data_IF_899725990828
#
_entry.id   IF_899725990828
#
_cell.length_a   1.000
_cell.length_b   1.000
_cell.length_c   1.000
_cell.angle_alpha   90.00
_cell.angle_beta   90.00
_cell.angle_gamma   90.00
#
_symmetry.space_group_name_H-M   'P 1'
#
loop_
_entity.id
_entity.type
_entity.pdbx_description
1 polymer ?
#
# COMPACT_ATOMS: atom_id res chain seq x y z
N UNK A 1 1.19 -3.88 -20.71
CA UNK A 1 1.31 -4.79 -22.16
C UNK A 1 2.14 -3.78 -22.86
N UNK A 2 3.34 -3.97 -23.25
CA UNK A 2 4.32 -3.46 -24.47
C UNK A 2 3.44 -4.11 -25.53
N UNK A 3 3.16 -3.02 -26.34
CA UNK A 3 2.92 -4.01 -27.89
C UNK A 3 4.42 -3.50 -28.73
N UNK A 4 4.85 -4.66 -29.00
CA UNK A 4 6.21 -4.87 -29.54
C UNK A 4 5.33 -5.00 -31.23
N UNK A 5 5.65 -3.98 -32.12
CA UNK A 5 5.02 -4.50 -33.56
C UNK A 5 6.03 -4.93 -34.18
N UNK A 6 7.42 -5.21 -33.57
CA UNK A 6 8.57 -6.22 -34.42
C UNK A 6 9.47 -6.85 -33.26
N UNK A 7 9.14 -7.86 -33.81
CA UNK A 7 10.04 -9.22 -32.50
C UNK A 7 11.30 -9.23 -32.85
N UNK A 8 12.29 -8.44 -33.87
CA UNK A 8 13.98 -8.12 -33.54
C UNK A 8 13.99 -7.57 -32.16
N UNK A 9 12.97 -6.85 -32.46
CA UNK A 9 13.11 -5.61 -30.58
C UNK A 9 13.19 -6.74 -29.41
N UNK A 10 12.36 -7.54 -29.53
CA UNK A 10 12.55 -8.64 -27.88
C UNK A 10 13.35 -9.41 -28.08
N UNK A 11 13.80 -10.01 -28.97
CA UNK A 11 14.86 -11.04 -29.42
C UNK A 11 16.81 -10.12 -28.93
N UNK A 12 16.31 -8.89 -28.86
CA UNK A 12 17.54 -8.29 -28.51
C UNK A 12 18.16 -8.19 -27.12
N UNK A 13 16.39 -8.24 -26.01
CA UNK A 13 16.38 -7.87 -25.13
C UNK A 13 16.12 -8.95 -23.94
N UNK A 14 16.19 -9.87 -24.29
CA UNK A 14 15.76 -11.38 -23.60
C UNK A 14 17.11 -12.18 -23.51
N UNK A 15 17.30 -13.10 -23.17
CA UNK A 15 18.58 -14.06 -23.10
C UNK A 15 18.24 -15.15 -23.90
N UNK A 16 19.22 -15.85 -24.55
CA UNK A 16 19.03 -17.07 -25.70
C UNK A 16 17.73 -18.06 -25.03
N UNK A 17 17.92 -18.39 -23.34
CA UNK A 17 17.11 -19.19 -23.01
C UNK A 17 15.27 -18.71 -23.20
N UNK A 18 15.03 -17.43 -23.15
CA UNK A 18 13.70 -16.83 -22.68
C UNK A 18 13.14 -16.92 -24.62
N UNK A 19 14.26 -16.43 -25.30
CA UNK A 19 13.80 -16.86 -26.84
C UNK A 19 13.42 -18.24 -27.46
N UNK A 20 14.72 -19.06 -26.67
CA UNK A 20 14.23 -20.51 -26.85
C UNK A 20 12.53 -21.03 -27.00
N UNK A 21 12.23 -20.35 -25.26
CA UNK A 21 10.95 -21.00 -24.62
C UNK A 21 9.87 -20.10 -25.33
N UNK A 22 9.91 -18.90 -26.30
CA UNK A 22 9.02 -18.00 -26.84
C UNK A 22 9.15 -18.77 -28.36
N UNK A 23 9.92 -19.30 -28.70
CA UNK A 23 10.06 -20.14 -30.18
C UNK A 23 9.76 -21.28 -30.00
N UNK A 24 9.33 -22.35 -28.96
CA UNK A 24 8.88 -23.41 -28.32
C UNK A 24 7.50 -23.34 -28.27
N UNK A 25 7.09 -22.63 -27.91
CA UNK A 25 5.65 -22.15 -27.35
C UNK A 25 4.91 -21.62 -28.90
N UNK A 26 5.76 -20.85 -29.83
CA UNK A 26 5.24 -20.51 -30.97
C UNK A 26 5.21 -21.89 -32.02
N UNK A 27 5.64 -23.02 -31.77
CA UNK A 27 5.48 -23.80 -32.58
C UNK A 27 4.87 -24.65 -32.03
N UNK A 28 4.05 -24.54 -30.93
CA UNK A 28 2.95 -25.90 -30.29
C UNK A 28 3.29 -26.17 -29.19
N UNK A 29 4.23 -25.89 -28.69
CA UNK A 29 4.50 -26.14 -27.12
C UNK A 29 3.81 -25.74 -26.16
N UNK A 30 3.36 -26.15 -25.23
CA UNK A 30 2.67 -25.72 -24.03
C UNK A 30 3.09 -24.25 -22.92
N UNK A 31 2.27 -23.65 -22.38
CA UNK A 31 2.21 -22.61 -21.37
C UNK A 31 3.53 -22.69 -20.61
N UNK A 32 4.14 -21.69 -20.56
CA UNK A 32 5.75 -21.62 -19.54
C UNK A 32 5.83 -20.60 -19.23
N UNK A 33 6.59 -20.41 -18.01
CA UNK A 33 7.07 -19.45 -17.39
C UNK A 33 8.66 -19.60 -16.77
N UNK A 34 9.21 -18.39 -16.82
CA UNK A 34 10.93 -18.42 -16.40
C UNK A 34 11.22 -16.68 -15.91
N UNK A 35 12.34 -16.83 -15.03
CA UNK A 35 12.89 -15.13 -14.14
C UNK A 35 13.44 -14.60 -15.48
N UNK A 36 13.76 -13.72 -16.01
CA UNK A 36 14.49 -12.92 -17.29
C UNK A 36 15.30 -11.96 -15.96
N UNK A 37 16.38 -11.62 -16.85
CA UNK A 37 17.27 -10.86 -15.71
C UNK A 37 17.53 -9.48 -16.98
N UNK A 38 16.77 -8.49 -16.59
CA UNK A 38 16.68 -7.10 -17.88
C UNK A 38 17.48 -6.28 -17.37
N UNK A 39 18.23 -5.27 -18.09
CA UNK A 39 18.90 -3.89 -17.47
C UNK A 39 18.18 -3.50 -16.59
N UNK A 40 16.33 -3.38 -16.29
CA UNK A 40 15.31 -3.02 -15.70
C UNK A 40 15.33 -3.70 -14.21
N UNK A 41 15.78 -5.01 -14.03
CA UNK A 41 15.56 -6.14 -12.87
C UNK A 41 14.90 -7.10 -13.70
N UNK A 42 14.72 -8.45 -12.50
CA UNK A 42 14.46 -9.42 -12.44
C UNK A 42 12.88 -9.30 -12.97
N UNK A 43 12.67 -10.16 -14.13
CA UNK A 43 11.06 -9.77 -14.60
C UNK A 43 10.57 -11.50 -14.70
N UNK A 44 9.36 -11.69 -14.54
CA UNK A 44 9.23 -13.07 -14.83
C UNK A 44 8.34 -12.47 -16.12
N UNK A 45 9.38 -13.56 -17.24
CA UNK A 45 8.59 -14.04 -18.54
C UNK A 45 7.76 -15.19 -18.04
N UNK A 46 5.96 -15.18 -18.88
CA UNK A 46 5.47 -15.62 -19.34
C UNK A 46 5.09 -15.92 -20.45
N UNK A 47 4.97 -16.82 -21.19
CA UNK A 47 4.82 -17.38 -22.30
C UNK A 47 3.62 -18.36 -22.85
N UNK A 48 2.83 -17.91 -23.13
CA UNK A 48 1.27 -18.84 -23.70
C UNK A 48 1.09 -18.80 -25.24
N UNK A 49 0.84 -20.06 -25.57
CA UNK A 49 0.52 -20.24 -26.84
C UNK A 49 -0.84 -19.71 -27.84
N UNK A 50 -0.93 -18.80 -28.77
CA UNK A 50 -1.54 -18.28 -29.64
C UNK A 50 -1.93 -18.79 -30.78
N UNK A 51 -3.29 -18.46 -31.65
CA UNK A 51 -3.11 -19.23 -32.82
C UNK A 51 -2.25 -18.86 -33.72
N UNK A 52 -1.63 -17.26 -33.58
CA UNK A 52 -0.89 -16.46 -34.35
C UNK A 52 0.59 -16.58 -33.70
N UNK A 53 1.02 -17.67 -33.08
CA UNK A 53 2.25 -17.45 -32.52
C UNK A 53 2.68 -17.27 -31.10
N UNK A 54 3.00 -16.37 -29.90
CA UNK A 54 3.37 -17.01 -28.69
C UNK A 54 2.28 -15.75 -28.15
N UNK A 55 1.79 -15.38 -27.16
CA UNK A 55 1.42 -14.36 -25.79
C UNK A 55 2.68 -14.41 -25.16
N UNK A 56 3.49 -13.04 -25.11
CA UNK A 56 4.49 -12.59 -24.19
C UNK A 56 4.12 -12.00 -23.02
N UNK A 57 4.19 -12.62 -21.59
CA UNK A 57 3.88 -11.39 -20.91
C UNK A 57 5.12 -11.16 -19.92
N UNK A 58 5.36 -9.78 -20.04
CA UNK A 58 6.94 -9.77 -19.12
C UNK A 58 6.12 -8.76 -17.65
N UNK A 59 6.41 -9.71 -16.40
CA UNK A 59 6.16 -8.73 -15.04
C UNK A 59 7.54 -8.32 -14.24
N UNK A 60 7.73 -6.99 -13.99
CA UNK A 60 8.62 -7.05 -13.03
C UNK A 60 8.46 -7.84 -11.89
N UNK A 61 9.43 -8.19 -11.70
CA UNK A 61 9.43 -9.26 -10.03
C UNK A 61 9.82 -8.21 -8.96
N UNK A 62 8.86 -7.93 -7.93
CA UNK A 62 9.43 -6.99 -7.07
C UNK A 62 10.89 -7.56 -6.10
N UNK A 63 12.17 -6.72 -6.20
CA UNK A 63 13.34 -7.07 -5.59
C UNK A 63 13.35 -7.83 -4.54
N UNK A 64 13.31 -9.17 -4.61
CA UNK A 64 13.03 -9.86 -2.84
C UNK A 64 14.30 -9.92 -2.28
N UNK A 65 14.47 -8.89 -1.64
CA UNK A 65 15.61 -8.47 -0.43
C UNK A 65 15.47 -10.25 0.57
N UNK A 66 16.75 -10.57 0.93
CA UNK A 66 16.45 -11.81 1.62
C UNK A 66 15.69 -11.52 2.95
N UNK A 67 15.05 -12.51 3.40
CA UNK A 67 13.70 -12.05 4.51
C UNK A 67 14.32 -11.93 5.32
N UNK A 68 15.90 -12.08 6.28
CA UNK A 68 16.23 -11.86 6.80
C UNK A 68 16.77 -10.07 7.09
N UNK A 69 16.99 -9.44 5.94
CA UNK A 69 17.39 -8.51 5.75
C UNK A 69 16.01 -7.16 6.20
N UNK A 70 14.89 -7.57 5.83
CA UNK A 70 14.00 -6.72 6.80
C UNK A 70 13.94 -6.99 8.33
N UNK A 71 14.15 -8.31 9.00
CA UNK A 71 14.06 -8.09 10.55
C UNK A 71 15.32 -7.05 10.98
N UNK A 72 16.56 -7.16 10.47
CA UNK A 72 17.65 -6.76 10.62
C UNK A 72 17.81 -4.94 10.50
N UNK A 73 17.20 -4.41 9.43
CA UNK A 73 16.71 -3.50 9.44
C UNK A 73 15.85 -2.48 10.06
N UNK A 74 14.51 -3.46 10.44
CA UNK A 74 13.95 -3.38 11.56
C UNK A 74 14.12 -2.63 12.57
N UNK A 75 14.74 -4.21 13.21
CA UNK A 75 15.41 -4.48 14.23
C UNK A 75 16.28 -3.48 15.10
N UNK A 76 17.31 -3.01 14.36
CA UNK A 76 18.22 -1.85 13.87
C UNK A 76 17.73 -0.10 13.81
N UNK A 77 16.48 -0.08 13.04
CA UNK A 77 15.90 0.80 13.00
C UNK A 77 14.98 1.32 14.52
N UNK A 78 14.45 -0.12 14.96
CA UNK A 78 13.58 0.70 16.23
C UNK A 78 14.47 0.34 17.42
N UNK A 79 15.85 -0.06 17.53
CA UNK A 79 16.86 -0.19 18.70
C UNK A 79 16.84 1.39 18.47
N UNK A 80 17.39 2.15 17.65
CA UNK A 80 18.14 3.46 17.39
C UNK A 80 17.02 4.28 17.46
N UNK A 81 15.31 4.34 17.64
CA UNK A 81 14.38 4.75 17.25
C UNK A 81 14.27 4.71 19.02
N UNK A 82 14.40 3.45 20.17
CA UNK A 82 14.28 3.49 21.44
C UNK A 82 14.96 4.35 21.89
N UNK A 83 16.57 4.47 21.56
CA UNK A 83 17.54 5.12 22.26
C UNK A 83 17.73 6.52 22.35
N UNK A 84 16.62 7.01 21.22
CA UNK A 84 16.23 8.57 20.95
C UNK A 84 15.17 8.78 21.71
N UNK A 85 14.19 8.09 22.39
CA UNK A 85 13.49 7.95 23.18
C UNK A 85 13.83 8.16 24.51
N UNK A 86 15.14 7.53 25.14
CA UNK A 86 15.02 7.92 26.35
C UNK A 86 16.06 9.17 26.24
N UNK A 87 16.43 9.78 25.53
CA UNK A 87 17.37 10.96 25.16
C UNK A 87 16.34 11.83 24.90
N UNK A 88 15.75 11.92 24.44
CA UNK A 88 14.37 13.01 24.76
C UNK A 88 13.82 12.72 25.99
N UNK A 89 13.60 11.91 26.32
CA UNK A 89 13.00 11.93 28.14
C UNK A 89 13.46 12.44 29.16
N UNK A 90 15.24 12.22 28.39
CA UNK A 90 16.16 13.53 29.38
C UNK A 90 16.14 14.57 29.27
N UNK A 91 15.61 15.33 28.01
CA UNK A 91 15.79 16.82 27.96
C UNK A 91 15.38 17.62 28.44
N UNK A 92 15.92 18.95 29.17
CA UNK A 92 15.38 19.65 30.10
C UNK A 92 14.61 20.72 29.47
N UNK A 93 14.42 20.84 28.11
CA UNK A 93 13.70 21.57 27.64
C UNK A 93 12.44 20.39 27.28
N UNK A 94 10.94 21.20 27.66
CA UNK A 94 9.89 20.42 27.27
C UNK A 94 9.38 20.73 25.57
N UNK A 95 10.41 22.03 24.81
CA UNK A 95 10.03 22.54 23.48
C UNK A 95 10.74 21.66 22.62
N UNK A 96 11.90 20.86 23.14
CA UNK A 96 12.73 20.10 22.26
C UNK A 96 12.39 18.68 22.73
N UNK A 97 12.31 18.72 23.93
CA UNK A 97 11.24 16.91 23.91
C UNK A 97 10.32 16.69 23.12
N UNK A 98 9.29 17.66 22.58
CA UNK A 98 8.04 17.58 22.12
C UNK A 98 8.49 17.03 20.68
N UNK A 99 9.40 18.12 19.90
CA UNK A 99 9.74 18.20 18.74
C UNK A 99 10.37 16.78 18.19
N UNK A 100 11.31 16.39 19.47
CA UNK A 100 12.31 15.09 18.90
C UNK A 100 11.28 13.82 19.21
N UNK A 101 10.54 14.18 20.20
CA UNK A 101 9.68 12.78 19.99
C UNK A 101 8.61 12.67 18.82
N UNK A 102 7.85 14.19 18.23
CA UNK A 102 7.49 14.11 16.79
C UNK A 102 8.45 13.42 15.72
N UNK A 103 9.55 13.45 15.72
CA UNK A 103 10.78 13.29 14.53
C UNK A 103 11.25 12.05 14.68
N UNK A 104 10.69 11.06 16.01
CA UNK A 104 10.74 9.64 15.89
C UNK A 104 9.51 8.87 15.57
N UNK A 105 8.71 9.41 16.25
CA UNK A 105 7.36 9.17 15.46
C UNK A 105 7.39 8.94 14.26
N UNK A 106 7.64 9.72 13.30
CA UNK A 106 8.08 10.17 11.64
C UNK A 106 9.04 8.96 11.07
N UNK A 107 9.87 8.50 12.04
CA UNK A 107 10.51 8.09 11.76
C UNK A 107 9.83 6.50 12.21
N UNK A 108 9.68 5.86 13.08
CA UNK A 108 8.97 4.85 13.26
C UNK A 108 8.17 4.40 12.18
N UNK A 109 6.82 5.66 12.16
CA UNK A 109 5.97 5.18 11.01
C UNK A 109 6.97 4.64 9.60
N UNK A 110 7.86 5.35 9.16
CA UNK A 110 8.77 5.24 8.11
C UNK A 110 9.29 3.73 8.23
N UNK A 111 9.67 3.54 9.39
CA UNK A 111 10.18 1.86 9.78
C UNK A 111 9.25 1.12 9.48
N UNK A 112 8.60 1.13 10.33
CA UNK A 112 6.70 0.11 9.99
C UNK A 112 6.81 0.41 8.05
N UNK A 113 6.27 1.10 7.67
CA UNK A 113 5.74 0.97 6.07
C UNK A 113 7.11 0.16 5.11
N UNK A 114 8.47 0.50 5.67
CA UNK A 114 9.80 0.10 5.24
C UNK A 114 9.51 -1.81 5.03
N UNK A 115 9.33 -1.64 6.46
CA UNK A 115 9.80 -3.60 6.44
C UNK A 115 8.53 -4.14 6.49
N UNK A 116 7.26 -3.46 6.48
CA UNK A 116 6.09 -3.94 5.58
C UNK A 116 6.04 -3.84 3.81
N UNK A 117 6.98 -3.26 3.37
CA UNK A 117 7.05 -2.90 2.20
C UNK A 117 8.55 -4.07 1.58
N UNK A 118 9.35 -4.27 2.60
CA UNK A 118 10.32 -5.44 2.31
C UNK A 118 9.70 -7.03 2.50
N UNK A 119 9.22 -7.11 3.06
CA UNK A 119 8.26 -8.02 3.16
C UNK A 119 6.79 -8.44 3.13
N UNK A 120 6.52 -8.12 1.78
CA UNK A 120 5.03 -7.91 2.22
C UNK A 120 4.19 -8.55 2.33
N UNK A 121 2.88 -8.80 2.85
CA UNK A 121 2.29 -9.78 3.65
C UNK A 121 1.67 -10.82 2.52
N UNK A 122 1.34 -11.65 2.33
CA UNK A 122 0.61 -12.28 1.50
C UNK A 122 0.12 -12.78 1.67
N UNK A 123 -1.57 -13.36 0.72
CA UNK A 123 -3.19 -13.54 1.42
C UNK A 123 -2.44 -14.86 2.31
N UNK A 124 -2.92 -15.22 3.23
CA UNK A 124 -2.75 -16.55 3.96
C UNK A 124 -1.50 -16.35 5.12
N UNK A 125 -1.03 -15.30 5.01
CA UNK A 125 -0.04 -15.13 6.02
C UNK A 125 -0.24 -13.78 6.96
N UNK A 126 -1.57 -12.79 6.98
CA UNK A 126 -2.37 -11.77 7.43
C UNK A 126 -2.62 -12.71 8.64
N UNK A 127 -2.28 -11.60 9.72
CA UNK A 127 -3.25 -12.05 10.71
C UNK A 127 -4.43 -11.57 11.16
N UNK A 128 -5.83 -11.92 9.73
CA UNK A 128 -6.51 -11.91 10.02
C UNK A 128 -7.50 -11.96 10.82
N UNK A 129 -8.55 -11.54 10.99
CA UNK A 129 -10.00 -12.02 11.82
C UNK A 129 -11.07 -11.64 11.72
N UNK A 130 -11.96 -11.61 12.32
CA UNK A 130 -13.62 -11.17 12.29
C UNK A 130 -13.60 -9.50 12.70
N UNK A 131 -14.34 -8.92 11.94
CA UNK A 131 -13.96 -7.87 12.12
C UNK A 131 -15.09 -6.98 12.13
N UNK A 132 -15.79 -5.75 12.37
CA UNK A 132 -16.45 -5.35 11.88
C UNK A 132 -16.16 -3.51 11.15
N UNK A 133 -16.26 -3.78 9.92
CA UNK A 133 -15.40 -2.64 8.99
C UNK A 133 -16.31 -1.46 9.48
N UNK A 134 -17.41 -1.69 9.74
CA UNK A 134 -18.33 0.12 10.06
C UNK A 134 -17.63 0.74 11.65
N UNK A 135 -17.07 0.18 12.77
CA UNK A 135 -17.04 0.59 13.11
C UNK A 135 -15.41 0.80 13.53
N UNK A 136 -14.32 0.37 12.48
CA UNK A 136 -13.32 -0.01 12.18
C UNK A 136 -12.76 1.74 11.52
N UNK A 137 -13.99 1.51 10.25
CA UNK A 137 -14.04 3.38 9.66
C UNK A 137 -14.40 4.31 10.56
N UNK A 138 -15.47 4.20 11.57
CA UNK A 138 -15.56 5.48 12.21
C UNK A 138 -14.62 5.59 13.28
N UNK A 139 -13.81 4.15 14.43
CA UNK A 139 -12.88 4.71 14.83
C UNK A 139 -11.76 5.58 14.33
N UNK A 140 -11.27 5.19 12.82
CA UNK A 140 -10.25 5.90 12.13
C UNK A 140 -10.46 7.05 11.78
N UNK A 141 -11.90 7.52 11.49
CA UNK A 141 -11.68 8.94 11.23
C UNK A 141 -11.50 9.78 12.32
N UNK A 142 -12.71 9.63 13.14
CA UNK A 142 -12.65 9.90 14.91
C UNK A 142 -11.69 10.09 15.13
N UNK A 143 -10.50 9.17 15.36
CA UNK A 143 -9.10 9.82 16.09
C UNK A 143 -8.25 10.21 15.35
N UNK A 144 -8.63 10.39 14.44
CA UNK A 144 -7.93 12.12 13.22
C UNK A 144 -8.55 13.25 13.87
N UNK A 145 -9.67 13.23 13.79
CA UNK A 145 -10.43 14.58 14.04
C UNK A 145 -10.15 14.57 15.40
N UNK A 146 -10.36 13.74 16.13
CA UNK A 146 -9.74 14.46 18.01
C UNK A 146 -8.39 15.01 17.96
N UNK A 147 -7.45 14.11 16.76
CA UNK A 147 -6.23 14.93 16.62
C UNK A 147 -5.51 16.43 15.71
N UNK A 148 -6.98 16.43 15.22
CA UNK A 148 -6.79 17.67 14.19
C UNK A 148 -6.84 19.29 15.21
N UNK A 149 -6.49 20.76 14.86
CA UNK A 149 -6.67 21.71 15.31
C UNK A 149 -7.96 21.53 15.48
N UNK A 150 -8.93 22.56 16.79
CA UNK A 150 -10.35 22.87 16.42
C UNK A 150 -11.05 23.43 15.28
N UNK A 151 -9.85 24.42 14.61
CA UNK A 151 -10.98 24.74 13.38
C UNK A 151 -10.82 23.79 12.20
N UNK A 152 -10.39 22.84 12.26
CA UNK A 152 -10.34 21.71 11.33
C UNK A 152 -11.01 20.37 11.64
N UNK A 153 -11.58 20.17 13.19
CA UNK A 153 -12.40 18.94 12.91
C UNK A 153 -13.81 18.54 12.25
N UNK A 154 -14.08 19.25 11.50
CA UNK A 154 -15.45 19.22 10.71
C UNK A 154 -14.71 18.83 9.27
N UNK A 155 -13.24 18.80 8.68
CA UNK A 155 -13.18 18.83 7.34
C UNK A 155 -13.32 17.06 7.14
N UNK A 156 -13.49 16.24 7.65
CA UNK A 156 -13.96 14.99 7.21
C UNK A 156 -15.49 14.82 7.34
N UNK A 157 -16.16 14.59 6.56
CA UNK A 157 -17.52 13.98 6.27
C UNK A 157 -17.57 12.48 6.58
N UNK A 158 -18.08 11.70 7.41
CA UNK A 158 -18.34 10.38 7.19
C UNK A 158 -19.12 9.65 6.96
N UNK A 159 -19.65 8.69 6.22
CA UNK A 159 -21.03 7.87 6.10
C UNK A 159 -20.56 6.32 5.85
N UNK A 160 -21.09 5.79 6.94
CA UNK A 160 -20.74 4.37 6.70
C UNK A 160 -21.82 3.50 7.71
N UNK A 161 -22.17 2.26 6.63
CA UNK A 161 -23.77 1.45 6.91
C UNK A 161 -23.56 1.27 8.53
N UNK A 162 -24.39 0.55 8.92
CA UNK A 162 -24.71 0.01 10.10
C UNK A 162 -24.38 -1.20 10.74
N UNK A 163 -23.99 -1.78 9.97
CA UNK A 163 -23.08 -2.93 9.78
C UNK A 163 -22.57 -3.70 8.49
N UNK A 164 -20.94 -3.62 8.68
CA UNK A 164 -20.18 -4.30 7.58
C UNK A 164 -19.18 -5.24 8.04
N UNK A 165 -18.74 -6.63 8.17
CA UNK A 165 -17.85 -7.26 9.23
C UNK A 165 -17.52 -8.11 7.73
N UNK A 166 -16.08 -8.16 7.87
CA UNK A 166 -15.25 -9.23 7.36
C UNK A 166 -13.85 -9.72 7.91
N UNK A 167 -13.34 -10.95 7.30
CA UNK A 167 -12.14 -11.58 7.94
C UNK A 167 -10.74 -10.48 7.15
N UNK A 168 -10.64 -9.62 8.40
CA UNK A 168 -9.49 -8.98 7.88
C UNK A 168 -8.45 -8.66 8.68
N UNK A 169 -7.33 -8.40 8.24
CA UNK A 169 -6.23 -8.16 8.92
C UNK A 169 -6.47 -6.27 9.69
N UNK A 170 -7.05 -6.28 10.33
CA UNK A 170 -7.47 -4.74 10.93
C UNK A 170 -6.53 -4.05 11.49
N UNK A 171 -4.78 -4.31 12.05
CA UNK A 171 -3.87 -3.27 11.93
C UNK A 171 -3.43 -2.87 11.13
N UNK A 172 -2.85 -3.84 9.99
CA UNK A 172 -2.55 -2.95 8.51
C UNK A 172 -3.64 -2.01 8.09
N UNK A 173 -5.42 -2.51 7.57
CA UNK A 173 -5.80 -1.78 7.73
C UNK A 173 -6.54 -0.81 7.83
N UNK A 174 -6.58 -0.53 9.08
CA UNK A 174 -6.65 1.27 9.66
C UNK A 174 -5.42 1.59 9.54
N UNK A 175 -3.99 1.02 9.76
CA UNK A 175 -3.18 1.84 9.17
C UNK A 175 -3.15 2.41 7.28
N UNK A 176 -3.41 1.53 6.64
CA UNK A 176 -3.88 2.19 5.55
C UNK A 176 -5.15 3.22 5.11
N UNK A 177 -5.94 2.90 5.89
CA UNK A 177 -6.58 4.09 5.90
C UNK A 177 -6.55 5.10 6.70
N UNK A 178 -5.13 5.42 7.87
CA UNK A 178 -5.02 6.28 8.13
C UNK A 178 -3.91 7.20 7.42
N UNK A 179 -2.79 6.30 6.27
CA UNK A 179 -2.60 6.98 5.52
C UNK A 179 -3.36 7.43 4.44
N UNK A 180 -4.16 6.83 3.91
CA UNK A 180 -5.83 7.34 2.71
C UNK A 180 -5.92 8.89 3.52
N UNK A 181 -6.73 8.91 4.63
CA UNK A 181 -7.53 9.73 5.21
C UNK A 181 -6.21 11.19 5.50
N UNK A 182 -5.33 10.72 6.24
CA UNK A 182 -4.24 11.70 6.51
C UNK A 182 -3.52 12.49 4.74
N UNK A 183 -3.57 12.01 3.91
CA UNK A 183 -3.21 12.39 2.69
C UNK A 183 -4.23 13.17 2.25
N UNK A 184 -5.80 12.93 2.53
CA UNK A 184 -6.53 13.66 1.43
C UNK A 184 -6.74 15.12 2.54
N UNK A 185 -6.51 14.94 3.93
CA UNK A 185 -6.72 16.10 5.10
C UNK A 185 -5.24 17.20 5.04
N UNK A 186 -4.38 16.89 4.77
CA UNK A 186 -3.10 17.29 4.22
C UNK A 186 -3.28 18.44 2.61
N UNK A 187 -3.99 17.98 1.56
CA UNK A 187 -4.51 18.82 1.06
C UNK A 187 -6.12 19.54 0.71
N UNK A 188 -6.65 19.25 2.14
CA UNK A 188 -8.04 19.43 1.83
C UNK A 188 -8.13 20.05 3.60
N UNK A 189 -8.50 21.75 3.89
CA UNK A 189 -8.54 21.82 5.16
C UNK A 189 -10.42 22.44 5.61
N UNK A 190 -10.68 22.66 4.77
CA UNK A 190 -11.96 23.24 4.14
C UNK A 190 -12.86 22.32 5.29
N UNK A 191 -14.34 22.86 6.32
CA UNK A 191 -15.21 22.05 6.27
C UNK A 191 -16.11 21.12 5.53
N UNK A 192 -15.91 20.03 5.71
CA UNK A 192 -16.88 18.88 4.90
C UNK A 192 -16.23 18.77 3.16
N UNK A 193 -14.30 19.30 3.67
CA UNK A 193 -13.75 19.05 2.17
C UNK A 193 -13.11 17.75 2.04
N UNK A 194 -13.15 16.72 2.94
CA UNK A 194 -13.03 15.32 2.56
C UNK A 194 -14.31 14.70 3.01
N UNK A 195 -14.32 13.57 2.09
CA UNK A 195 -15.65 12.74 2.61
C UNK A 195 -14.75 10.99 2.54
N UNK A 196 -15.84 10.49 3.21
CA UNK A 196 -14.71 8.91 4.21
C UNK A 196 -16.37 7.91 4.04
N UNK A 197 -16.18 7.37 3.06
CA UNK A 197 -17.34 6.61 3.22
C UNK A 197 -17.24 4.86 3.02
N UNK A 198 -17.75 4.30 3.20
CA UNK A 198 -17.85 2.59 3.27
C UNK A 198 -19.10 2.31 2.58
N UNK A 199 -19.33 1.47 1.82
CA UNK A 199 -20.11 0.71 0.73
C UNK A 199 -19.94 -0.48 0.55
N UNK A 200 -21.00 -1.21 0.57
CA UNK A 200 -21.13 -2.37 -0.33
C UNK A 200 -21.53 -2.80 -0.94
N UNK A 201 -20.48 -3.40 -2.39
CA UNK A 201 -20.54 -3.77 -3.96
C UNK A 201 -20.31 -5.13 -4.46
N UNK A 202 -22.00 -5.39 -4.91
CA UNK A 202 -21.59 -6.89 -5.91
C UNK A 202 -20.91 -6.83 -7.16
N UNK A 203 -19.94 -7.17 -6.99
CA UNK A 203 -19.07 -7.57 -8.60
C UNK A 203 -19.31 -9.04 -9.17
N UNK A 204 -19.61 -9.28 -10.60
CA UNK A 204 -19.03 -10.27 -10.87
C UNK A 204 -17.92 -10.41 -10.51
N UNK A 205 -18.22 -12.21 -10.44
CA UNK A 205 -16.79 -13.04 -10.15
C UNK A 205 -16.65 -14.36 -11.09
N UNK A 206 -15.79 -15.21 -11.47
CA UNK A 206 -15.90 -16.37 -12.19
C UNK A 206 -16.93 -17.13 -12.24
N UNK A 207 -17.57 -17.26 -13.59
CA UNK A 207 -18.44 -18.86 -13.99
C UNK A 207 -20.21 -18.40 -13.32
N UNK A 208 -20.92 -16.96 -13.43
CA UNK A 208 -21.56 -16.31 -13.19
C UNK A 208 -21.70 -16.30 -11.53
N UNK A 209 -20.45 -16.37 -10.75
CA UNK A 209 -20.71 -16.07 -9.48
C UNK A 209 -20.46 -14.44 -9.43
N UNK A 210 -21.17 -14.12 -7.91
CA UNK A 210 -20.64 -12.73 -7.73
C UNK A 210 -20.17 -12.46 -6.35
N UNK A 211 -19.30 -11.45 -6.31
CA UNK A 211 -18.59 -11.45 -4.95
C UNK A 211 -18.88 -10.10 -4.36
N UNK A 212 -18.78 -10.39 -2.65
CA UNK A 212 -19.02 -9.16 -2.11
C UNK A 212 -17.92 -8.60 -1.96
N UNK A 213 -18.00 -7.08 -1.82
CA UNK A 213 -16.90 -6.06 -1.93
C UNK A 213 -17.00 -5.28 -0.38
N UNK A 214 -16.21 -4.96 0.45
CA UNK A 214 -16.17 -3.45 1.65
C UNK A 214 -15.52 -2.50 0.44
N UNK A 215 -16.02 -1.73 -0.12
CA UNK A 215 -15.16 -0.06 -0.79
C UNK A 215 -15.13 0.88 0.47
N UNK A 216 -14.07 0.82 0.61
CA UNK A 216 -13.70 2.34 1.71
C UNK A 216 -13.33 3.07 0.42
N UNK A 217 -14.01 4.54 0.41
CA UNK A 217 -13.55 5.61 -0.08
C UNK A 217 -13.45 6.84 0.13
N UNK A 218 -12.04 7.38 0.33
CA UNK A 218 -11.81 8.68 0.59
C UNK A 218 -11.54 9.23 -0.93
N UNK A 219 -12.52 10.64 -0.46
CA UNK A 219 -12.42 11.91 -1.68
C UNK A 219 -12.23 13.13 -0.83
N UNK A 220 -11.17 13.82 -1.74
CA UNK A 220 -10.65 15.11 -1.09
C UNK A 220 -11.07 16.11 -2.35
N UNK A 221 -10.76 17.48 -1.99
CA UNK A 221 -11.01 18.49 -2.83
C UNK A 221 -9.71 19.17 -3.03
N UNK A 222 -8.43 18.79 -2.74
CA UNK A 222 -7.65 19.18 -3.16
C UNK A 222 -7.09 19.40 -5.17
N UNK A 223 -5.34 19.56 -5.43
CA UNK A 223 -5.45 19.41 -6.43
C UNK A 223 -5.43 18.38 -7.50
N UNK A 224 -6.27 17.25 -6.78
CA UNK A 224 -6.12 15.84 -7.65
C UNK A 224 -4.88 15.21 -7.70
N UNK A 225 -4.69 13.80 -7.94
CA UNK A 225 -3.93 12.79 -8.10
C UNK A 225 -4.40 12.09 -9.57
N UNK A 226 -3.52 12.42 -10.87
CA UNK A 226 -3.70 11.82 -12.11
C UNK A 226 -3.62 10.27 -11.61
N UNK A 227 -3.71 9.37 -12.67
CA UNK A 227 -4.11 7.81 -12.45
C UNK A 227 -2.45 7.86 -12.51
N UNK A 228 -1.55 8.57 -13.34
CA UNK A 228 0.20 7.84 -13.68
C UNK A 228 0.85 8.28 -12.81
N UNK A 229 0.69 9.64 -11.74
CA UNK A 229 1.21 10.09 -10.57
C UNK A 229 1.22 8.83 -9.44
N UNK A 230 -0.43 8.56 -9.56
CA UNK A 230 -0.72 7.35 -8.66
C UNK A 230 0.01 6.09 -8.52
N UNK A 231 0.12 5.58 -10.27
CA UNK A 231 0.98 4.47 -10.50
C UNK A 231 2.43 4.64 -10.13
N UNK A 232 3.01 5.77 -10.55
CA UNK A 232 4.40 6.23 -9.91
C UNK A 232 4.35 6.34 -8.88
N UNK A 233 3.39 6.66 -8.20
CA UNK A 233 4.05 6.23 -6.02
C UNK A 233 4.16 5.43 -5.53
N UNK A 234 2.75 4.69 -5.87
CA UNK A 234 2.48 3.15 -6.05
C UNK A 234 4.19 1.86 -6.76
N UNK A 235 4.52 2.42 -7.59
CA UNK A 235 4.96 1.76 -8.56
C UNK A 235 6.99 2.25 -7.77
N UNK A 236 7.27 3.35 -7.36
CA UNK A 236 8.10 3.58 -6.95
C UNK A 236 8.98 3.01 -5.90
N UNK A 237 9.27 1.68 -5.58
CA UNK A 237 9.10 0.33 -4.97
C UNK A 237 9.98 -0.10 -6.11
N UNK A 238 9.64 -0.41 -7.23
CA UNK A 238 9.46 -1.38 -8.29
C UNK A 238 10.11 -0.57 -9.17
N UNK A 239 10.29 0.71 -9.14
CA UNK A 239 10.89 1.65 -10.69
C UNK A 239 11.68 2.40 -10.00
N UNK A 240 13.28 2.53 -10.43
CA UNK A 240 14.20 3.33 -10.22
C UNK A 240 13.89 5.06 -10.53
N UNK A 241 13.38 5.71 -9.76
CA UNK A 241 13.31 6.74 -9.47
C UNK A 241 14.98 7.69 -8.76
N UNK A 242 15.14 8.15 -10.35
CA UNK A 242 16.43 9.06 -10.34
C UNK A 242 16.85 9.66 -9.14
N UNK A 243 18.09 9.49 -8.54
CA UNK A 243 18.22 9.81 -7.52
C UNK A 243 18.10 11.69 -7.69
N UNK A 244 18.02 12.78 -8.74
CA UNK A 244 17.40 13.85 -9.12
C UNK A 244 16.14 14.52 -8.40
N UNK A 245 15.46 12.97 -8.80
CA UNK A 245 13.63 13.10 -8.60
C UNK A 245 13.35 12.82 -7.11
N UNK A 246 14.15 12.23 -6.96
CA UNK A 246 14.20 12.05 -5.01
C UNK A 246 14.70 13.20 -4.35
N UNK A 247 16.05 13.92 -4.61
CA UNK A 247 15.89 14.71 -4.29
C UNK A 247 15.28 15.93 -4.37
N UNK A 248 14.42 16.22 -5.50
CA UNK A 248 13.30 17.77 -5.84
C UNK A 248 11.90 17.28 -4.92
N UNK A 249 12.12 15.99 -4.66
CA UNK A 249 10.74 15.26 -3.85
C UNK A 249 11.04 15.65 -2.27
N UNK A 250 12.04 15.71 -2.24
CA UNK A 250 12.86 16.09 -0.43
C UNK A 250 12.52 17.18 -0.17
N UNK A 251 13.33 18.00 -1.29
CA UNK A 251 13.61 19.34 -0.93
C UNK A 251 12.31 20.21 -1.22
N UNK A 252 11.26 19.65 -1.91
CA UNK A 252 9.49 19.79 -1.61
C UNK A 252 8.88 20.07 -0.33
N UNK A 253 9.28 18.96 0.47
CA UNK A 253 8.76 18.21 1.71
C UNK A 253 7.66 17.61 1.35
N UNK A 254 7.79 17.37 -0.12
CA UNK A 254 7.12 15.63 0.15
C UNK A 254 8.04 14.48 0.07
N UNK A 255 7.90 14.08 1.09
CA UNK A 255 8.23 12.64 1.21
C UNK A 255 7.75 11.61 0.03
N UNK A 256 8.27 11.22 -0.28
CA UNK A 256 8.16 10.13 -1.62
C UNK A 256 6.85 9.06 -0.71
N UNK A 257 5.52 9.31 -1.05
CA UNK A 257 4.57 8.57 -0.28
C UNK A 257 4.67 7.02 0.07
N UNK A 258 5.64 6.71 0.93
CA UNK A 258 5.36 5.32 1.38
C UNK A 258 3.97 4.97 1.55
N UNK A 259 3.23 5.63 2.13
CA UNK A 259 1.88 5.45 2.56
C UNK A 259 0.52 5.48 1.44
N UNK A 260 1.01 5.75 0.38
CA UNK A 260 0.18 4.84 -0.88
C UNK A 260 0.72 3.65 -1.92
N UNK A 261 1.99 3.00 -1.47
CA UNK A 261 2.39 1.66 -1.97
C UNK A 261 1.99 1.11 -0.72
N UNK A 262 2.30 1.35 0.63
CA UNK A 262 1.51 0.85 1.71
C UNK A 262 0.14 -0.16 1.96
N UNK A 263 -0.79 1.25 1.34
CA UNK A 263 -2.17 0.59 1.08
C UNK A 263 -2.30 0.02 0.23
N UNK A 264 -1.59 0.05 -0.80
CA UNK A 264 -1.64 -0.55 -2.44
C UNK A 264 -1.14 -2.03 -1.84
N UNK A 265 0.23 -2.51 -0.77
CA UNK A 265 0.01 -4.05 -0.32
C UNK A 265 -1.19 -4.32 0.61
N UNK A 266 -1.73 -3.45 1.65
CA UNK A 266 -2.76 -3.94 2.52
C UNK A 266 -4.16 -4.36 1.28
N UNK A 267 -4.06 -3.79 0.41
CA UNK A 267 -5.17 -3.96 -0.32
C UNK A 267 -4.52 -5.46 -1.24
N UNK A 268 -3.42 -5.85 -1.83
CA UNK A 268 -3.56 -6.42 -2.45
C UNK A 268 -3.07 -8.02 -1.07
N UNK A 269 -2.77 -7.54 -0.22
CA UNK A 269 -2.45 -9.24 0.77
C UNK A 269 -4.27 -9.42 1.49
N UNK A 270 -5.27 -8.21 1.22
CA UNK A 270 -6.96 -8.44 1.42
C UNK A 270 -7.57 -9.05 -0.03
N UNK A 271 -6.50 -9.79 -0.92
CA UNK A 271 -7.53 -9.76 -2.25
C UNK A 271 -8.29 -8.94 -3.35
N UNK A 272 -7.75 -7.39 -2.48
CA UNK A 272 -8.40 -6.59 -2.76
C UNK A 272 -7.45 -5.48 -3.73
N UNK A 273 -7.81 -4.36 -4.14
CA UNK A 273 -7.63 -3.70 -4.95
C UNK A 273 -7.63 -1.80 -4.48
N UNK A 274 -6.78 -1.21 -4.80
CA UNK A 274 -6.72 0.55 -4.44
C UNK A 274 -6.55 1.20 -5.87
N UNK A 275 -7.41 1.82 -5.42
CA UNK A 275 -7.87 2.74 -7.39
C UNK A 275 -7.98 4.23 -7.03
N UNK A 276 -7.29 4.72 -7.82
CA UNK A 276 -7.10 6.27 -8.01
C UNK A 276 -8.05 6.94 -9.38
N UNK A 277 -9.35 7.99 -8.77
CA UNK A 277 -9.39 8.68 -10.08
C UNK A 277 -9.44 10.16 -9.35
N UNK A 278 -9.52 11.31 -10.67
CA UNK A 278 -9.13 12.06 -10.57
C UNK A 278 -10.70 12.80 -10.80
N UNK A 279 -10.95 13.56 -9.83
CA UNK A 279 -13.24 14.14 -9.59
C UNK A 279 -12.63 15.72 -10.62
N UNK A 280 -14.48 15.11 -10.90
CA UNK A 280 -14.98 16.26 -11.39
C UNK A 280 -14.40 17.66 -11.03
N UNK A 281 -14.14 18.60 -11.48
CA UNK A 281 -14.19 19.94 -10.44
C UNK A 281 -12.52 20.45 -9.65
N UNK A 282 -11.89 19.11 -9.72
CA UNK A 282 -11.08 18.79 -8.81
C UNK A 282 -10.65 18.34 -7.63
N UNK A 283 -10.03 17.35 -6.77
CA UNK A 283 -9.61 16.38 -6.26
C UNK A 283 -9.27 15.02 -6.50
N UNK A 284 -8.86 14.36 -5.48
CA UNK A 284 -8.70 12.92 -5.64
C UNK A 284 -10.06 11.82 -4.88
N UNK A 285 -10.22 11.21 -5.64
CA UNK A 285 -11.11 10.04 -5.31
C UNK A 285 -10.08 8.38 -4.92
N UNK A 286 -10.02 8.55 -3.94
CA UNK A 286 -9.20 6.84 -3.52
C UNK A 286 -10.30 6.01 -3.04
N UNK A 287 -10.45 4.68 -3.70
CA UNK A 287 -11.17 3.31 -3.00
C UNK A 287 -10.14 2.42 -3.36
N UNK A 288 -10.45 1.88 -1.80
CA UNK A 288 -9.44 0.77 -1.55
C UNK A 288 -10.97 0.04 -1.36
N UNK A 289 -11.09 -1.48 -2.34
CA UNK A 289 -12.03 -2.40 -2.07
C UNK A 289 -11.37 -3.48 -1.73
N UNK A 290 -11.93 -4.55 -0.47
CA UNK A 290 -11.43 -5.74 -0.02
C UNK A 290 -12.95 -6.62 -0.39
N UNK A 291 -12.81 -8.42 -0.20
CA UNK A 291 -14.02 -8.89 -1.12
C UNK A 291 -13.98 -9.50 0.99
N UNK A 292 -15.65 -9.32 1.09
CA UNK A 292 -16.15 -9.79 1.84
C UNK A 292 -16.01 -11.67 1.76
N UNK A 293 -15.41 -11.96 2.97
CA UNK A 293 -14.94 -13.54 2.87
C UNK A 293 -15.95 -14.04 4.69
N UNK A 294 -16.77 -14.41 4.27
CA UNK A 294 -17.07 -15.25 5.39
C UNK A 294 -16.66 -16.74 5.39
N UNK A 295 -15.14 -16.62 6.82
CA UNK A 295 -14.02 -17.85 6.44
C UNK A 295 -15.31 -19.30 6.66
N UNK A 296 -15.31 -19.72 5.21
CA UNK A 296 -15.58 -21.66 4.79
C UNK A 296 -14.85 -22.50 6.33
N UNK A 297 -13.32 -22.09 7.12
CA UNK A 297 -13.10 -23.29 7.61
C UNK A 297 -12.16 -21.88 8.60
N UNK A 298 -12.21 -21.50 9.93
CA UNK A 298 -10.91 -21.02 10.99
C UNK A 298 -10.00 -21.23 10.37
N UNK A 299 -9.49 -20.72 9.99
CA UNK A 299 -8.11 -20.85 9.51
C UNK A 299 -7.02 -20.75 10.78
N UNK A 300 -6.32 -21.22 11.68
CA UNK A 300 -5.36 -21.34 12.84
C UNK A 300 -4.97 -19.62 12.23
N UNK A 301 -5.02 -18.96 13.51
CA UNK A 301 -4.41 -17.70 13.36
C UNK A 301 -2.46 -17.64 13.09
N UNK A 302 -2.58 -17.56 12.04
CA UNK A 302 -1.36 -17.36 11.33
C UNK A 302 -0.16 -16.17 12.60
N UNK A 303 0.84 -16.96 12.89
CA UNK A 303 1.33 -16.61 13.97
C UNK A 303 1.62 -14.88 13.91
N UNK A 304 1.28 -13.83 14.85
CA UNK A 304 1.43 -12.91 14.93
C UNK A 304 2.81 -12.35 14.93
N UNK A 305 3.05 -11.48 13.63
CA UNK A 305 4.17 -11.08 13.81
C UNK A 305 4.09 -10.10 14.71
N UNK A 306 4.35 -10.23 15.91
CA UNK A 306 4.24 -9.15 17.06
C UNK A 306 5.23 -8.01 16.36
N UNK A 307 4.97 -6.87 16.12
CA UNK A 307 5.48 -5.67 15.50
C UNK A 307 5.95 -5.30 17.21
N UNK A 308 7.08 -5.72 17.42
CA UNK A 308 7.86 -5.41 19.06
C UNK A 308 8.26 -4.11 18.38
N UNK A 309 7.53 -2.90 19.42
CA UNK A 309 7.67 -1.67 19.14
C UNK A 309 7.81 -1.61 20.80
N UNK A 310 9.27 -1.33 20.78
CA UNK A 310 10.02 -1.18 22.57
C UNK A 310 9.07 -0.29 23.61
N UNK A 311 8.35 0.21 22.89
CA UNK A 311 7.04 0.54 24.05
C UNK A 311 5.66 0.00 23.05
N UNK A 312 4.57 -0.46 24.14
CA UNK A 312 3.55 -0.81 23.37
C UNK A 312 2.93 0.87 23.03
N UNK A 313 3.05 1.04 21.73
CA UNK A 313 2.58 2.10 20.90
C UNK A 313 1.46 1.24 20.49
N UNK A 314 0.70 2.22 20.45
CA UNK A 314 -0.57 1.76 19.44
C UNK A 314 -0.24 2.36 17.29
N UNK A 315 -0.63 1.32 16.90
CA UNK A 315 -0.92 2.09 15.10
C UNK A 315 -1.30 3.60 15.24
N UNK A 316 -2.08 3.64 15.61
CA UNK A 316 -2.56 5.27 15.55
C UNK A 316 -1.65 6.43 16.08
N UNK A 317 -0.74 6.20 17.57
CA UNK A 317 0.11 6.86 17.60
C UNK A 317 1.22 7.18 16.78
N UNK A 318 1.49 5.64 15.82
CA UNK A 318 2.71 5.89 14.80
C UNK A 318 1.75 6.71 13.97
N UNK A 319 0.72 6.42 13.21
CA UNK A 319 0.63 7.26 12.20
C UNK A 319 -0.39 8.39 11.92
N UNK A 320 -0.58 8.96 13.30
CA UNK A 320 -1.27 9.77 13.55
C UNK A 320 -0.04 11.07 14.07
N UNK A 321 0.99 10.63 13.94
CA UNK A 321 2.19 11.83 14.68
C UNK A 321 2.32 12.87 13.57
N UNK A 322 1.90 12.76 12.52
CA UNK A 322 1.80 13.85 11.48
C UNK A 322 0.83 15.34 11.72
N UNK A 323 0.00 14.66 12.33
CA UNK A 323 -0.85 15.73 13.08
C UNK A 323 -0.47 16.73 13.78
#
# INVERSE_FOLDING_TARGET
VLHIENGDLLASALSDEAVALVEDCASGGGANSMTEHLDVGDCRLTVVPHPDGALVALEPQPLRLPRGLSYVCGDTLNASIARLYDLAAKASDPALAAALSREMFRLQRMAFHVTELLDPPVFGTINAHDCELSRLCSDVADQILRRLPEDRRDCIMTSVPMRCSSYVDAVRLRAALYNLLLNAVAVSSDPGSVTFTLTCETRPAFEDETLEYAVMTVCDRGPGLSPERFRSAVSAWCTSMSARERMRLTASGMQPGLGLAFAQLVAQAHEGTLTCAQRPGGGTEMRLAIPLFEPLTKLAPGRSIRSDFVRPMSVEDVELSIL
#
